data_IF_134169540257
#
_entry.id   IF_134169540257
#
_cell.length_a   1.000
_cell.length_b   1.000
_cell.length_c   1.000
_cell.angle_alpha   90.00
_cell.angle_beta   90.00
_cell.angle_gamma   90.00
#
_symmetry.space_group_name_H-M   'P 1'
#
loop_
_entity.id
_entity.type
_entity.pdbx_description
1 polymer ?
#
# COMPACT_ATOMS: atom_id res chain seq x y z
N UNK A 1 5.01 -0.19 -0.90
CA UNK A 1 4.35 -0.31 -0.58
C UNK A 1 2.83 -0.87 -1.17
N UNK A 2 2.40 -1.92 -1.06
CA UNK A 2 0.87 -2.35 -1.71
C UNK A 2 0.29 -2.01 -1.19
N UNK A 3 -0.07 -1.87 0.51
CA UNK A 3 -1.53 -1.48 0.80
C UNK A 3 -1.45 0.32 0.46
N UNK A 4 -0.25 0.91 0.31
CA UNK A 4 -0.25 2.23 0.00
C UNK A 4 -1.30 2.68 -1.23
N UNK A 5 -0.53 1.82 -1.93
CA UNK A 5 -1.07 1.92 -3.68
C UNK A 5 -2.63 1.32 -3.42
N UNK A 6 -2.64 0.41 -3.14
CA UNK A 6 -3.97 -0.46 -2.92
C UNK A 6 -5.64 0.87 -2.54
N UNK A 7 -5.19 1.31 -0.97
CA UNK A 7 -5.42 2.21 -0.42
C UNK A 7 -6.10 3.69 -1.06
N UNK A 8 -5.24 3.81 -2.05
CA UNK A 8 -5.22 5.55 -2.76
C UNK A 8 -5.98 4.43 -4.39
N UNK A 9 -5.32 3.59 -4.77
CA UNK A 9 -6.17 3.25 -5.90
C UNK A 9 -7.75 3.41 -5.83
N UNK A 10 -8.05 2.45 -4.91
CA UNK A 10 -9.36 1.69 -4.43
C UNK A 10 -10.11 3.29 -3.77
N UNK A 11 -9.57 4.05 -2.99
CA UNK A 11 -10.43 5.15 -2.62
C UNK A 11 -10.95 6.15 -3.87
N UNK A 12 -9.79 6.41 -4.61
CA UNK A 12 -10.24 7.12 -5.75
C UNK A 12 -11.42 6.45 -6.85
N UNK A 13 -10.71 5.59 -7.55
CA UNK A 13 -12.20 4.86 -8.01
C UNK A 13 -13.78 4.83 -7.38
N UNK A 14 -13.60 4.48 -5.94
CA UNK A 14 -14.96 4.26 -4.70
C UNK A 14 -15.29 6.17 -4.86
N UNK A 15 -14.56 6.82 -4.48
CA UNK A 15 -14.86 8.45 -4.87
C UNK A 15 -15.31 9.07 -5.97
N UNK A 16 -14.99 8.40 -7.65
CA UNK A 16 -15.69 8.59 -8.45
C UNK A 16 -16.77 7.73 -8.78
N UNK A 17 -17.02 7.08 -8.58
CA UNK A 17 -18.68 6.57 -8.53
C UNK A 17 -19.43 7.03 -7.32
N UNK A 18 -19.26 7.66 -6.44
CA UNK A 18 -19.64 8.01 -5.31
C UNK A 18 -20.20 9.43 -5.57
N UNK A 19 -19.01 10.11 -6.45
CA UNK A 19 -19.29 11.61 -6.64
C UNK A 19 -18.84 11.61 -8.24
N UNK A 20 -19.40 11.56 -8.99
CA UNK A 20 -18.68 11.65 -10.28
C UNK A 20 -18.93 13.04 -10.76
N UNK A 21 -18.98 13.94 -10.42
CA UNK A 21 -18.42 15.42 -10.39
C UNK A 21 -17.20 15.63 -9.82
N UNK A 22 -16.79 15.13 -8.99
CA UNK A 22 -15.36 15.23 -8.31
C UNK A 22 -14.38 15.18 -9.31
N UNK A 23 -13.23 15.80 -9.17
CA UNK A 23 -11.92 15.45 -9.55
C UNK A 23 -11.13 14.82 -8.18
N UNK A 24 -10.74 13.76 -8.94
CA UNK A 24 -10.25 13.19 -7.60
C UNK A 24 -8.58 12.09 -8.48
N UNK A 25 -7.50 13.19 -7.71
CA UNK A 25 -6.19 12.89 -7.66
C UNK A 25 -5.32 11.87 -6.94
N UNK A 26 -4.98 10.89 -7.81
CA UNK A 26 -3.90 10.47 -6.54
C UNK A 26 -2.29 11.10 -6.33
N UNK A 27 -1.40 11.30 -5.55
CA UNK A 27 -0.11 11.15 -5.44
C UNK A 27 0.33 10.53 -4.67
N UNK A 28 1.79 10.12 -5.20
CA UNK A 28 2.50 9.07 -4.56
C UNK A 28 4.07 9.18 -4.99
N UNK A 29 4.97 8.59 -4.48
CA UNK A 29 6.49 8.27 -5.01
C UNK A 29 6.11 7.45 -6.30
N UNK A 30 6.69 7.05 -7.17
CA UNK A 30 6.47 6.28 -8.02
C UNK A 30 6.40 4.65 -7.14
N UNK A 31 5.44 4.37 -7.53
CA UNK A 31 5.58 2.85 -7.22
C UNK A 31 6.28 1.39 -8.01
N UNK A 32 6.44 0.29 -7.25
CA UNK A 32 6.73 -0.62 -7.86
C UNK A 32 6.43 -1.15 -9.22
N UNK A 33 6.97 -1.53 -10.28
CA UNK A 33 6.03 -1.91 -11.16
C UNK A 33 5.33 -3.30 -11.43
N UNK A 34 5.49 -3.85 -9.92
CA UNK A 34 4.62 -4.86 -9.69
C UNK A 34 3.22 -4.41 -9.12
N UNK A 35 2.83 -3.70 -9.40
CA UNK A 35 1.53 -3.42 -8.85
C UNK A 35 0.99 -2.09 -10.33
N UNK A 36 1.67 -1.95 -11.58
CA UNK A 36 0.87 -1.68 -12.54
C UNK A 36 -0.54 -2.33 -13.29
N UNK A 37 -0.45 -3.74 -13.01
CA UNK A 37 -1.89 -4.07 -12.87
C UNK A 37 -3.13 -3.62 -12.41
N UNK A 38 -2.65 -2.49 -11.36
CA UNK A 38 -4.46 -1.97 -10.79
C UNK A 38 -4.31 -0.95 -11.67
N UNK A 39 -5.68 -0.89 -11.97
CA UNK A 39 -6.24 0.02 -12.87
C UNK A 39 -6.30 1.62 -12.01
N UNK A 40 -6.14 2.13 -12.45
CA UNK A 40 -5.33 3.75 -12.35
C UNK A 40 -3.92 4.13 -11.51
N UNK A 41 -3.22 3.12 -12.16
CA UNK A 41 -1.53 2.74 -11.50
C UNK A 41 -1.05 4.48 -12.34
N UNK A 42 -1.20 3.98 -13.49
CA UNK A 42 -0.78 5.05 -14.73
C UNK A 42 -1.04 6.44 -14.18
N UNK A 43 -2.07 6.83 -13.49
CA UNK A 43 -2.78 8.16 -13.05
C UNK A 43 -2.07 8.49 -11.78
N UNK A 44 -1.39 7.59 -11.39
CA UNK A 44 -0.75 8.02 -10.38
C UNK A 44 0.33 9.37 -10.29
N UNK A 45 0.15 10.55 -10.10
CA UNK A 45 1.21 11.90 -9.88
C UNK A 45 2.16 11.44 -9.32
N UNK A 46 3.59 11.49 -9.60
CA UNK A 46 4.58 11.74 -8.89
C UNK A 46 4.91 12.52 -8.88
N UNK A 47 4.84 13.88 -9.28
CA UNK A 47 5.56 15.50 -9.36
C UNK A 47 4.16 16.13 -8.58
N UNK A 48 4.51 16.93 -7.56
CA UNK A 48 3.63 17.69 -7.25
C UNK A 48 3.48 19.45 -7.26
N UNK A 49 3.29 19.78 -8.51
CA UNK A 49 3.40 21.24 -8.76
C UNK A 49 2.48 22.04 -7.78
N UNK A 50 2.92 23.45 -8.21
CA UNK A 50 1.92 24.42 -7.35
C UNK A 50 0.32 24.62 -8.19
N UNK A 51 -0.66 24.32 -7.18
CA UNK A 51 -1.79 24.52 -8.04
C UNK A 51 -2.63 24.61 -6.34
N UNK A 52 -4.04 25.17 -6.78
CA UNK A 52 -5.35 25.83 -5.75
C UNK A 52 -5.16 24.59 -4.55
N UNK A 53 -5.69 25.14 -3.71
CA UNK A 53 -5.98 24.12 -2.31
C UNK A 53 -6.80 23.34 -2.64
N UNK A 54 -6.32 22.06 -2.27
CA UNK A 54 -8.08 20.77 -1.99
C UNK A 54 -9.08 21.44 -1.36
N UNK A 55 -10.31 20.94 -1.86
CA UNK A 55 -11.45 20.74 -1.10
C UNK A 55 -11.13 19.87 0.10
N UNK A 56 -10.91 18.65 -0.29
CA UNK A 56 -10.36 17.60 0.88
C UNK A 56 -9.34 16.68 0.47
N UNK A 57 -8.56 16.42 1.17
CA UNK A 57 -7.04 15.51 1.20
C UNK A 57 -6.98 14.45 2.13
N UNK A 58 -6.98 13.70 1.36
CA UNK A 58 -6.70 11.97 2.22
C UNK A 58 -5.59 11.63 2.64
N UNK A 59 -4.71 11.42 3.59
CA UNK A 59 -3.45 10.77 4.28
C UNK A 59 -3.71 9.74 4.34
N UNK A 60 -3.52 8.66 3.40
CA UNK A 60 -3.79 7.43 3.80
C UNK A 60 -2.72 6.58 4.00
N UNK A 61 -2.66 5.44 5.01
CA UNK A 61 -1.78 4.07 4.98
C UNK A 61 -0.36 5.37 5.78
N UNK A 62 -0.56 6.68 6.18
CA UNK A 62 0.51 7.81 6.82
C UNK A 62 -0.03 8.64 7.96
N UNK A 63 1.02 8.53 8.46
CA UNK A 63 1.40 10.39 9.06
C UNK A 63 1.40 11.15 8.66
N UNK A 64 1.21 12.90 8.92
CA UNK A 64 1.41 13.90 8.17
C UNK A 64 2.95 13.92 7.56
N UNK A 65 3.80 13.91 8.37
CA UNK A 65 4.61 13.79 8.58
C UNK A 65 5.90 12.56 7.54
N UNK A 66 5.13 12.00 6.44
CA UNK A 66 5.07 10.83 5.83
C UNK A 66 4.65 10.83 4.61
N UNK A 67 3.81 12.15 4.31
CA UNK A 67 3.67 12.60 3.08
C UNK A 67 4.36 13.56 1.98
N UNK A 68 5.44 13.38 2.13
CA UNK A 68 6.52 13.85 1.22
C UNK A 68 6.54 15.18 0.41
N UNK A 69 6.87 15.26 -1.21
CA UNK A 69 6.22 16.79 -1.55
C UNK A 69 4.63 16.92 -1.57
N UNK A 70 3.69 15.93 -1.29
CA UNK A 70 2.81 16.04 -1.43
C UNK A 70 2.37 16.83 0.28
N UNK A 71 3.05 17.16 1.10
CA UNK A 71 3.23 17.39 2.60
C UNK A 71 2.23 18.88 2.02
N UNK A 72 2.72 19.37 1.73
CA UNK A 72 2.49 21.55 1.70
C UNK A 72 0.41 21.16 0.84
N UNK A 73 -0.17 20.02 -0.35
CA UNK A 73 -1.13 19.80 -0.65
C UNK A 73 -2.07 19.98 0.72
N UNK A 74 -1.82 18.39 1.69
CA UNK A 74 -2.38 18.14 3.07
C UNK A 74 -2.23 19.30 3.96
N UNK A 75 -1.29 20.24 3.90
CA UNK A 75 -1.07 21.49 4.93
C UNK A 75 -2.28 22.65 4.50
N UNK A 76 -2.53 23.10 3.28
CA UNK A 76 -3.16 23.57 2.44
C UNK A 76 -4.13 23.32 1.98
N UNK A 77 -4.87 22.23 2.61
CA UNK A 77 -6.04 21.80 2.09
C UNK A 77 -7.15 22.27 3.50
N UNK A 78 -8.69 22.32 2.67
CA UNK A 78 -9.57 22.95 3.21
C UNK A 78 -10.49 21.79 4.42
N UNK A 79 -10.21 20.78 4.04
CA UNK A 79 -10.37 19.60 4.59
C UNK A 79 -9.71 18.56 4.98
N UNK A 80 -9.44 18.07 5.92
CA UNK A 80 -7.79 16.92 6.18
C UNK A 80 -8.81 15.17 7.04
N UNK A 81 -8.62 14.17 5.99
CA UNK A 81 -8.94 13.40 6.54
C UNK A 81 -7.83 12.28 6.34
N UNK A 82 -7.84 11.54 7.68
CA UNK A 82 -6.38 10.52 7.96
C UNK A 82 -6.96 9.27 8.19
N UNK A 83 -6.93 7.98 7.42
CA UNK A 83 -7.33 7.07 7.20
C UNK A 83 -5.53 5.89 7.31
N UNK A 84 -5.81 5.63 8.21
CA UNK A 84 -4.33 4.23 8.71
C UNK A 84 -4.62 3.15 9.66
N UNK A 85 -3.50 2.46 9.92
CA UNK A 85 -3.47 1.27 10.89
C UNK A 85 -2.85 1.28 11.76
N UNK A 86 -1.36 2.04 11.04
CA UNK A 86 -0.61 2.28 12.21
C UNK A 86 -0.44 2.70 13.65
N UNK A 87 -0.15 1.79 14.18
CA UNK A 87 0.10 2.30 15.74
C UNK A 87 0.90 3.20 16.81
N UNK A 88 1.67 3.50 15.93
CA UNK A 88 2.59 5.21 15.67
C UNK A 88 1.86 6.35 15.18
N UNK A 89 0.71 6.26 14.73
CA UNK A 89 -0.05 7.34 14.00
C UNK A 89 -1.15 7.75 14.97
N UNK A 90 -0.73 9.10 15.40
CA UNK A 90 -2.21 9.74 16.40
C UNK A 90 -2.90 10.39 15.41
N UNK A 91 -3.18 10.41 14.22
CA UNK A 91 -4.05 11.44 13.73
C UNK A 91 -3.22 12.50 13.15
N UNK A 92 -3.35 13.13 12.02
CA UNK A 92 -3.15 14.05 11.29
C UNK A 92 -4.03 15.25 10.65
N UNK A 93 -5.61 14.47 10.35
CA UNK A 93 -6.18 15.62 9.75
C UNK A 93 -7.36 15.63 10.80
N UNK A 94 -8.15 16.39 10.03
CA UNK A 94 -9.33 17.21 11.15
C UNK A 94 -10.32 16.11 11.37
N UNK A 95 -10.40 15.09 10.64
CA UNK A 95 -11.12 13.90 10.81
C UNK A 95 -10.17 12.58 10.49
N UNK A 96 -9.86 12.08 11.67
CA UNK A 96 -9.02 10.52 11.64
C UNK A 96 -9.87 9.27 12.26
N UNK A 97 -9.39 8.22 11.46
CA UNK A 97 -9.78 6.59 11.19
C UNK A 97 -8.86 6.06 11.32
N UNK A 98 -7.79 6.08 12.62
CA UNK A 98 -6.82 5.45 12.86
C UNK A 98 -6.84 4.10 13.44
N UNK A 99 -7.00 2.51 12.92
CA UNK A 99 -7.68 1.03 13.57
C UNK A 99 -6.27 0.41 13.58
N UNK A 100 -5.40 0.34 15.11
CA UNK A 100 -4.08 -0.15 15.05
C UNK A 100 -4.64 -1.54 15.15
N UNK A 101 -5.79 -2.17 15.50
CA UNK A 101 -6.20 -3.40 15.13
C UNK A 101 -6.42 -4.14 14.52
N UNK A 102 -6.57 -3.66 13.38
CA UNK A 102 -7.19 -4.15 12.18
C UNK A 102 -5.42 -4.20 11.03
N UNK A 103 -5.48 -5.14 9.94
CA UNK A 103 -4.47 -5.76 9.55
C UNK A 103 -3.97 -4.60 8.62
N UNK A 104 -4.16 -3.47 7.99
CA UNK A 104 -3.62 -2.85 6.62
C UNK A 104 -4.76 -1.74 6.59
N UNK A 105 -4.71 -1.00 6.20
CA UNK A 105 -4.97 0.56 5.45
C UNK A 105 -6.51 0.32 4.81
N UNK A 106 -6.06 -0.51 4.08
CA UNK A 106 -6.89 -1.03 2.83
C UNK A 106 -8.21 -1.71 3.51
N UNK A 107 -8.03 -2.95 4.20
CA UNK A 107 -8.96 -3.05 5.23
C UNK A 107 -9.40 -1.92 6.68
N UNK A 108 -9.46 -1.30 6.99
CA UNK A 108 -9.75 -0.15 7.47
C UNK A 108 -10.77 0.97 6.33
N UNK A 109 -10.34 0.98 5.37
CA UNK A 109 -11.07 1.43 4.21
C UNK A 109 -12.35 0.80 3.88
N UNK A 110 -12.36 -0.78 3.67
CA UNK A 110 -13.00 -1.57 3.32
C UNK A 110 -14.27 -1.26 4.11
N UNK A 111 -14.33 -1.44 5.40
CA UNK A 111 -15.15 -1.42 6.68
C UNK A 111 -15.81 -0.12 6.64
N UNK A 112 -15.81 1.02 6.06
CA UNK A 112 -16.24 2.06 5.66
C UNK A 112 -17.10 2.22 4.61
N UNK A 113 -16.59 1.63 3.44
CA UNK A 113 -17.31 1.56 1.82
C UNK A 113 -18.57 1.05 2.33
N UNK A 114 -19.31 1.51 1.00
CA UNK A 114 -20.65 0.88 0.59
C UNK A 114 -20.54 -0.09 -0.33
N UNK A 115 -20.36 -1.36 0.36
CA UNK A 115 -19.82 -2.78 -0.48
C UNK A 115 -21.22 -2.61 -1.97
N UNK A 116 -21.85 -2.13 -2.31
CA UNK A 116 -22.57 -2.02 -3.45
C UNK A 116 -22.28 -1.21 -4.45
N UNK A 117 -20.98 -0.30 -3.91
CA UNK A 117 -19.93 0.43 -5.08
C UNK A 117 -18.97 -0.37 -5.37
N UNK A 118 -18.76 -0.99 -4.57
CA UNK A 118 -17.23 -2.21 -4.79
C UNK A 118 -17.60 -2.90 -5.89
N UNK A 119 -16.58 -2.58 -7.06
CA UNK A 119 -16.61 -3.76 -7.93
C UNK A 119 -15.03 -4.43 -8.00
N UNK A 120 -15.46 -4.83 -9.27
CA UNK A 120 -13.79 -5.94 -9.22
C UNK A 120 -12.55 -5.20 -9.12
N UNK A 121 -12.40 -3.78 -9.92
CA UNK A 121 -11.26 -2.86 -9.71
C UNK A 121 -11.26 -2.64 -8.57
N UNK A 122 -12.15 -2.40 -7.61
CA UNK A 122 -11.79 -1.40 -6.23
C UNK A 122 -11.61 -2.29 -5.30
N UNK A 123 -12.38 -4.07 -5.68
CA UNK A 123 -11.92 -5.42 -4.92
C UNK A 123 -10.73 -5.56 -5.26
N UNK A 124 -10.11 -5.86 -6.46
CA UNK A 124 -8.31 -6.39 -6.69
C UNK A 124 -7.47 -5.32 -6.01
N UNK A 125 -7.68 -3.95 -6.26
CA UNK A 125 -6.63 -2.74 -5.00
C UNK A 125 -6.94 -2.87 -3.96
N UNK A 126 -8.13 -3.25 -2.89
CA UNK A 126 -7.91 -3.47 -1.78
C UNK A 126 -8.09 -4.99 -1.12
N UNK A 127 -7.98 -5.67 -2.16
CA UNK A 127 -7.06 -7.20 -1.69
C UNK A 127 -5.69 -6.90 -1.80
N UNK A 128 -5.33 -6.21 -2.75
CA UNK A 128 -3.33 -6.30 -2.68
C UNK A 128 -2.96 -5.41 -1.88
N UNK A 129 -3.97 -4.54 -1.03
CA UNK A 129 -3.25 -3.86 0.11
C UNK A 129 -3.37 -4.98 1.34
N UNK A 130 -4.72 -5.57 1.46
CA UNK A 130 -4.27 -6.68 2.47
C UNK A 130 -3.58 -7.92 2.54
N UNK A 131 -3.33 -8.21 1.44
CA UNK A 131 -2.71 -9.37 1.21
C UNK A 131 -0.97 -8.72 1.90
N UNK A 132 -0.36 -7.77 1.25
CA UNK A 132 0.88 -7.33 1.15
C UNK A 132 0.80 -6.71 2.92
N UNK A 133 0.14 -6.15 3.55
CA UNK A 133 0.51 -6.30 4.92
C UNK A 133 0.26 -7.38 6.04
N UNK A 134 -0.67 -8.07 5.64
CA UNK A 134 -0.37 -9.77 6.10
C UNK A 134 0.40 -10.46 5.98
N UNK A 135 1.09 -10.34 5.13
CA UNK A 135 2.43 -11.39 4.76
C UNK A 135 1.27 -12.30 3.67
N UNK A 136 0.22 -12.35 3.01
CA UNK A 136 -0.46 -13.42 2.53
C UNK A 136 -1.48 -14.09 3.96
N UNK A 137 -1.97 -13.46 4.75
CA UNK A 137 -2.34 -13.71 6.01
C UNK A 137 -1.76 -14.54 6.78
N UNK A 138 -0.25 -14.36 6.89
CA UNK A 138 0.70 -14.96 7.92
C UNK A 138 0.77 -14.65 9.00
N UNK A 139 0.75 -13.20 8.76
CA UNK A 139 0.92 -12.33 10.51
C UNK A 139 0.44 -12.43 11.06
N UNK A 140 0.60 -12.23 12.35
CA UNK A 140 -0.54 -11.95 13.93
C UNK A 140 -1.21 -11.09 13.40
N UNK A 141 -1.13 -9.90 12.55
CA UNK A 141 -2.13 -8.90 12.60
C UNK A 141 -3.44 -9.77 11.68
N UNK A 142 -3.25 -10.87 10.83
CA UNK A 142 -4.86 -11.28 10.45
C UNK A 142 -5.75 -11.55 11.44
N UNK A 143 -6.62 -11.17 11.12
CA UNK A 143 -8.17 -11.29 12.11
C UNK A 143 -9.22 -12.24 11.39
N UNK A 144 -9.90 -12.58 11.93
CA UNK A 144 -11.53 -13.41 11.28
C UNK A 144 -11.95 -12.43 10.33
N UNK A 145 -12.43 -11.56 10.68
CA UNK A 145 -12.64 -10.31 10.06
C UNK A 145 -11.79 -9.59 8.50
N UNK A 146 -10.53 -9.82 8.83
CA UNK A 146 -9.61 -9.83 7.48
C UNK A 146 -9.83 -11.06 6.31
N UNK A 147 -10.07 -12.27 7.23
CA UNK A 147 -10.34 -13.47 6.06
C UNK A 147 -11.75 -12.99 5.76
N UNK A 148 -13.08 -12.43 6.73
CA UNK A 148 -14.07 -12.56 5.61
C UNK A 148 -13.89 -11.38 4.51
N UNK A 149 -12.86 -10.17 4.88
CA UNK A 149 -12.87 -9.23 3.88
C UNK A 149 -12.45 -9.67 2.68
N UNK A 150 -11.58 -10.00 2.72
CA UNK A 150 -10.59 -10.84 1.70
C UNK A 150 -11.54 -12.08 1.18
N UNK A 151 -12.14 -12.79 1.58
CA UNK A 151 -13.26 -13.73 0.93
C UNK A 151 -14.43 -13.29 0.72
N UNK A 152 -15.04 -11.80 1.07
CA UNK A 152 -15.77 -11.05 -0.20
C UNK A 152 -15.35 -10.88 -1.35
N UNK A 153 -13.90 -9.46 -1.33
CA UNK A 153 -13.44 -9.21 -2.08
C UNK A 153 -12.74 -10.48 -3.42
N UNK A 154 -12.63 -11.60 -3.30
CA UNK A 154 -12.32 -12.37 -4.13
C UNK A 154 -13.47 -12.86 -4.88
N UNK A 155 -14.97 -12.80 -4.37
CA UNK A 155 -15.60 -13.24 -5.19
C UNK A 155 -16.19 -12.43 -6.48
N UNK A 156 -15.34 -11.40 -6.40
CA UNK A 156 -15.72 -9.97 -7.49
C UNK A 156 -14.62 -10.52 -9.30
N UNK A 157 -13.96 -12.32 -8.63
CA UNK A 157 -13.34 -12.62 -9.80
C UNK A 157 -12.49 -12.30 -10.67
N UNK A 158 -11.38 -11.61 -9.41
CA UNK A 158 -10.08 -11.70 -10.09
C UNK A 158 -9.11 -12.54 -9.82
N UNK A 159 -8.49 -12.15 -10.62
CA UNK A 159 -7.32 -13.77 -10.57
C UNK A 159 -6.30 -13.65 -9.31
N UNK A 160 -6.78 -14.20 -8.19
CA UNK A 160 -5.97 -13.83 -7.09
C UNK A 160 -4.76 -14.58 -6.88
N UNK A 161 -5.02 -15.72 -7.32
CA UNK A 161 -3.52 -16.61 -7.03
C UNK A 161 -2.58 -15.95 -8.07
N UNK A 162 -2.84 -15.36 -9.37
CA UNK A 162 -1.91 -15.01 -10.19
C UNK A 162 -1.38 -13.57 -9.28
N UNK A 163 -2.43 -13.14 -8.19
CA UNK A 163 -2.26 -11.34 -7.88
C UNK A 163 -0.98 -11.76 -6.93
N UNK A 164 -1.60 -12.51 -5.93
CA UNK A 164 -0.37 -13.14 -5.07
C UNK A 164 1.02 -13.58 -5.51
N UNK A 165 1.62 -14.24 -6.39
CA UNK A 165 2.42 -14.74 -7.17
C UNK A 165 2.88 -13.60 -7.59
N UNK A 166 2.50 -12.54 -8.64
CA UNK A 166 3.24 -11.98 -9.29
C UNK A 166 3.56 -10.59 -7.95
N UNK A 167 2.86 -10.49 -7.28
CA UNK A 167 2.95 -9.22 -6.44
C UNK A 167 3.80 -9.08 -5.36
N UNK A 168 3.90 -10.41 -4.86
CA UNK A 168 4.17 -10.41 -3.64
C UNK A 168 5.47 -11.57 -3.30
N UNK A 169 5.35 -12.74 -4.35
CA UNK A 169 6.23 -13.82 -4.38
C UNK A 169 7.47 -13.85 -5.40
N UNK A 170 6.89 -13.19 -6.86
CA UNK A 170 8.06 -13.36 -8.05
C UNK A 170 9.31 -12.23 -7.31
N UNK A 171 10.32 -13.11 -8.00
CA UNK A 171 11.64 -12.44 -7.72
C UNK A 171 11.83 -12.49 -9.01
N UNK A 172 12.49 -11.31 -8.99
CA UNK A 172 14.22 -11.27 -10.48
C UNK A 172 15.00 -12.19 -10.29
N UNK A 173 15.41 -12.50 -11.54
CA UNK A 173 16.57 -13.27 -11.27
C UNK A 173 17.45 -12.41 -10.49
N UNK A 174 17.95 -11.10 -10.67
CA UNK A 174 18.96 -10.42 -10.16
C UNK A 174 18.19 -10.37 -8.18
N UNK A 175 17.04 -9.99 -8.08
CA UNK A 175 16.93 -10.06 -6.76
C UNK A 175 17.20 -11.54 -6.32
N UNK A 176 16.86 -12.57 -6.84
CA UNK A 176 17.06 -13.64 -6.70
C UNK A 176 19.09 -14.22 -6.38
N UNK A 177 19.91 -13.83 -7.51
CA UNK A 177 21.00 -13.52 -7.05
C UNK A 177 21.65 -13.01 -5.90
N UNK A 178 21.24 -11.92 -5.53
CA UNK A 178 21.34 -10.84 -4.55
C UNK A 178 21.25 -11.85 -3.12
N UNK A 179 19.81 -12.23 -3.14
CA UNK A 179 19.59 -13.11 -1.99
C UNK A 179 20.34 -14.01 -1.62
N UNK A 180 20.57 -14.91 -2.86
CA UNK A 180 21.12 -16.29 -2.45
C UNK A 180 22.93 -15.64 -1.85
N UNK A 181 23.24 -14.95 -2.65
CA UNK A 181 24.86 -14.51 -2.19
C UNK A 181 24.83 -13.81 -0.69
N UNK A 182 23.77 -12.94 -0.25
CA UNK A 182 23.24 -12.60 1.42
C UNK A 182 23.49 -13.96 2.13
N UNK A 183 22.78 -14.29 1.66
CA UNK A 183 22.41 -15.54 2.76
C UNK A 183 23.46 -16.67 2.41
N UNK A 184 24.22 -16.71 1.32
CA UNK A 184 25.84 -17.61 1.60
C UNK A 184 26.88 -17.03 2.41
N UNK A 185 26.87 -15.57 2.42
CA UNK A 185 27.97 -14.91 3.22
C UNK A 185 27.19 -14.78 4.11
N UNK A 186 25.96 -14.77 4.71
CA UNK A 186 25.60 -14.15 5.81
C UNK A 186 26.49 -14.92 7.17
N UNK A 187 26.84 -14.45 8.76
CA UNK A 187 27.47 -14.90 9.53
C UNK A 187 26.50 -14.91 10.54
N UNK A 188 26.47 -16.07 11.66
CA UNK A 188 25.40 -16.50 12.41
C UNK A 188 26.01 -16.21 13.95
N UNK A 189 25.38 -15.75 14.54
CA UNK A 189 25.67 -14.59 16.07
C UNK A 189 24.44 -15.31 17.40
N UNK A 190 24.84 -15.57 18.39
CA UNK A 190 24.52 -16.21 19.28
C UNK A 190 23.76 -17.38 19.70
N UNK A 191 24.95 -18.56 19.17
CA UNK A 191 24.69 -19.62 18.88
C UNK A 191 23.77 -19.90 18.17
N UNK A 192 23.59 -19.41 16.61
CA UNK A 192 22.95 -19.48 15.98
C UNK A 192 21.02 -19.33 16.00
N UNK A 193 20.92 -18.87 17.11
CA UNK A 193 19.39 -17.93 16.89
C UNK A 193 19.54 -16.23 16.03
N UNK A 194 20.59 -15.50 15.36
CA UNK A 194 21.28 -14.63 14.65
C UNK A 194 21.51 -14.86 13.45
N UNK A 195 21.13 -14.46 12.92
CA UNK A 195 21.93 -14.51 11.39
C UNK A 195 22.15 -13.01 10.99
N UNK A 196 23.13 -12.43 10.18
CA UNK A 196 23.38 -10.86 9.54
C UNK A 196 24.12 -11.31 8.24
N UNK A 197 22.97 -10.65 7.40
CA UNK A 197 23.50 -10.38 6.03
C UNK A 197 24.12 -9.09 5.78
N UNK A 198 25.35 -8.33 5.23
CA UNK A 198 25.64 -7.55 4.46
C UNK A 198 25.65 -7.63 3.29
N UNK A 199 24.52 -6.73 2.62
CA UNK A 199 24.90 -5.84 0.85
C UNK A 199 25.46 -4.61 1.39
N UNK A 200 26.49 -4.84 0.80
CA UNK A 200 27.52 -3.65 0.61
C UNK A 200 27.32 -2.91 -0.94
N UNK A 201 27.48 -1.48 -1.09
CA UNK A 201 27.24 -0.45 -2.30
C UNK A 201 27.90 -1.02 -3.20
N UNK A 202 29.04 -1.71 -2.74
CA UNK A 202 29.84 -2.47 -4.31
C UNK A 202 29.26 -3.68 -4.97
N UNK A 203 28.69 -4.44 -3.90
CA UNK A 203 27.67 -5.51 -4.36
C UNK A 203 26.79 -5.09 -5.30
N UNK A 204 25.75 -3.95 -4.52
CA UNK A 204 25.20 -3.48 -5.64
C UNK A 204 25.02 -3.11 -6.69
N UNK A 205 26.56 -2.58 -7.34
CA UNK A 205 26.98 -1.49 -8.21
C UNK A 205 27.12 -2.82 -9.15
N UNK A 206 28.06 -3.91 -8.42
CA UNK A 206 28.08 -5.24 -9.39
C UNK A 206 26.99 -5.60 -9.88
N UNK A 207 25.47 -5.60 -9.72
CA UNK A 207 24.54 -6.18 -10.00
C UNK A 207 23.65 -5.26 -10.77
N UNK A 208 24.09 -3.72 -10.68
CA UNK A 208 23.82 -3.20 -11.60
C UNK A 208 22.02 -2.81 -11.42
N UNK A 209 21.95 -2.74 -9.66
CA UNK A 209 20.57 -2.14 -8.61
C UNK A 209 20.85 -1.31 -7.37
N UNK A 210 21.60 -0.35 -8.68
CA UNK A 210 21.43 0.52 -7.63
C UNK A 210 20.75 1.71 -8.54
#
# INVERSE_FOLDING_TARGET
DGDCVGVCLSLQMYLRKLLPEAEVTVYLQKPSEEFSYLKGYDEIHTECPEQDPFDVYFALDCSGDRLGDAEKYFQNAKKKINIDHHISNSGCGDVNLVRPEVGSACEVLYHIMDVELIDKDIAEALYTGIIHDTGVFQYSNTTPETLQAAAFLISFGFDFPKLIEESFYQKTYLQSQIMGRALMESIRFMDGRCIVSMVDRKTMEFYNAV
#
